data_IF_446149057629
#
_entry.id   IF_446149057629
#
_cell.length_a   1.000
_cell.length_b   1.000
_cell.length_c   1.000
_cell.angle_alpha   90.00
_cell.angle_beta   90.00
_cell.angle_gamma   90.00
#
_symmetry.space_group_name_H-M   'P 1'
#
loop_
_entity.id
_entity.type
_entity.pdbx_description
1 polymer ?
#
# COMPACT_ATOMS: atom_id res chain seq x y z
N UNK A 1 7.97 17.50 -7.99
CA UNK A 1 6.77 17.15 -6.57
C UNK A 1 6.71 15.81 -6.46
N UNK A 2 7.00 15.14 -5.31
CA UNK A 2 6.58 13.82 -4.63
C UNK A 2 5.22 13.32 -4.61
N UNK A 3 4.57 12.81 -5.36
CA UNK A 3 3.69 12.48 -5.08
C UNK A 3 3.06 11.89 -3.42
N UNK A 4 1.87 12.09 -2.95
CA UNK A 4 1.31 11.34 -1.77
C UNK A 4 0.41 9.71 -2.43
N UNK A 5 0.66 8.85 -1.71
CA UNK A 5 0.11 7.83 -1.60
C UNK A 5 -1.29 8.17 -0.57
N UNK A 6 -2.43 8.22 -1.37
CA UNK A 6 -3.64 8.09 -0.87
C UNK A 6 -4.32 6.92 -0.93
N UNK A 7 -4.58 5.97 0.39
CA UNK A 7 -4.46 4.76 1.21
C UNK A 7 -6.07 4.60 1.43
N UNK A 8 -7.08 3.89 1.60
CA UNK A 8 -7.70 3.52 1.76
C UNK A 8 -8.24 2.01 1.95
N UNK A 9 -8.76 0.91 3.24
CA UNK A 9 -8.82 0.16 3.46
C UNK A 9 -10.48 -0.09 4.06
N UNK A 10 -10.99 -1.70 3.72
CA UNK A 10 -11.97 -1.74 4.36
C UNK A 10 -11.86 -2.20 5.86
N UNK A 11 -10.91 -2.60 6.25
CA UNK A 11 -10.39 -2.63 7.60
C UNK A 11 -8.68 -2.78 7.96
N UNK A 12 -8.21 -2.79 9.42
CA UNK A 12 -6.78 -2.80 9.65
C UNK A 12 -6.38 -1.58 9.00
N UNK A 13 -5.10 -1.28 9.38
CA UNK A 13 -4.76 0.15 9.62
C UNK A 13 -3.12 0.22 8.76
N UNK A 14 -2.96 1.15 7.71
CA UNK A 14 -1.61 1.80 7.41
C UNK A 14 -0.58 2.16 8.06
N UNK A 15 0.48 1.52 7.98
CA UNK A 15 1.93 2.37 8.60
C UNK A 15 2.86 2.49 7.52
N UNK A 16 3.79 3.04 7.41
CA UNK A 16 5.67 3.53 6.47
C UNK A 16 4.58 3.46 5.26
N UNK A 17 3.81 4.21 5.19
CA UNK A 17 3.67 4.59 3.65
C UNK A 17 4.28 5.82 3.36
N UNK A 18 4.83 5.75 1.90
CA UNK A 18 5.84 6.44 1.20
C UNK A 18 5.84 6.49 -0.07
N UNK A 19 6.30 7.21 -0.93
CA UNK A 19 6.54 7.34 -2.38
C UNK A 19 7.86 7.31 -2.29
N UNK A 20 8.21 6.79 -3.37
CA UNK A 20 9.58 7.06 -4.04
C UNK A 20 9.69 7.32 -5.75
N UNK A 21 10.76 7.80 -6.03
CA UNK A 21 11.03 7.36 -7.73
C UNK A 21 12.10 6.48 -7.85
N UNK A 22 11.05 5.55 -8.89
CA UNK A 22 11.37 4.22 -9.26
C UNK A 22 12.60 4.47 -9.86
N UNK A 23 13.73 4.05 -9.96
CA UNK A 23 15.69 3.71 -10.13
C UNK A 23 15.60 3.44 -11.46
N UNK A 24 15.27 3.71 -12.34
CA UNK A 24 14.52 3.06 -13.79
C UNK A 24 15.10 4.58 -14.72
N UNK A 25 15.56 5.58 -14.31
CA UNK A 25 15.82 6.65 -15.21
C UNK A 25 14.31 7.45 -16.05
N UNK A 26 13.40 7.39 -15.46
CA UNK A 26 11.93 7.47 -16.69
C UNK A 26 11.12 8.38 -15.51
N UNK A 27 11.42 9.83 -15.98
CA UNK A 27 10.43 10.84 -15.10
C UNK A 27 8.62 10.43 -14.88
N UNK A 28 8.76 10.62 -14.00
CA UNK A 28 7.47 10.21 -13.94
C UNK A 28 6.34 8.66 -13.02
N UNK A 29 7.45 7.87 -13.23
CA UNK A 29 7.09 6.70 -12.53
C UNK A 29 7.59 6.75 -11.06
N UNK A 30 6.57 5.98 -10.52
CA UNK A 30 6.80 6.52 -9.17
C UNK A 30 5.84 4.68 -8.47
N UNK A 31 6.55 4.81 -7.09
CA UNK A 31 6.39 3.50 -6.20
C UNK A 31 5.67 3.90 -4.77
N UNK A 32 5.19 3.20 -4.40
CA UNK A 32 4.31 3.52 -3.19
C UNK A 32 4.93 2.22 -2.59
N UNK A 33 5.38 2.60 -1.51
CA UNK A 33 5.19 0.93 -0.14
C UNK A 33 4.28 2.04 0.77
N UNK A 34 3.98 0.80 1.33
CA UNK A 34 2.86 0.69 2.66
C UNK A 34 2.91 -0.67 3.59
N UNK A 35 2.91 -0.70 5.26
CA UNK A 35 2.65 -1.62 5.86
C UNK A 35 1.36 -1.76 5.64
N UNK A 36 0.37 -3.37 5.46
CA UNK A 36 -1.26 -2.96 6.26
C UNK A 36 -0.92 -4.22 7.55
N UNK A 37 -1.61 -3.59 8.73
CA UNK A 37 -1.61 -4.32 9.80
C UNK A 37 -3.20 -4.56 9.71
N UNK A 38 -3.50 -5.87 10.13
CA UNK A 38 -4.91 -5.98 9.80
C UNK A 38 -4.78 -7.56 10.57
N UNK A 39 -5.81 -7.65 11.35
CA UNK A 39 -6.39 -9.05 12.24
C UNK A 39 -7.55 -9.71 11.30
N UNK A 40 -7.57 -11.14 11.95
CA UNK A 40 -8.64 -12.18 11.14
C UNK A 40 -8.38 -12.88 9.77
N UNK A 41 -9.28 -13.52 9.44
CA UNK A 41 -9.17 -14.62 7.36
C UNK A 41 -10.05 -13.94 6.63
N UNK A 42 -11.07 -12.37 6.95
CA UNK A 42 -11.91 -12.37 6.31
C UNK A 42 -11.02 -11.68 5.31
N UNK A 43 -11.30 -11.40 3.43
CA UNK A 43 -10.93 -10.90 3.01
C UNK A 43 -10.67 -9.03 2.66
N UNK A 44 -9.69 -8.27 2.53
CA UNK A 44 -9.30 -6.51 3.25
C UNK A 44 -8.99 -6.22 1.57
N UNK A 45 -10.14 -5.27 1.62
CA UNK A 45 -10.33 -4.25 -0.02
C UNK A 45 -9.29 -3.13 0.50
N UNK A 46 -8.77 -2.87 -0.99
CA UNK A 46 -7.57 -1.59 -0.59
C UNK A 46 -7.83 -0.69 -1.86
N UNK A 47 -7.30 0.06 -1.42
CA UNK A 47 -7.71 1.50 -2.74
C UNK A 47 -6.35 2.31 -2.59
N UNK A 48 -5.80 2.38 -3.52
CA UNK A 48 -4.52 3.41 -3.60
C UNK A 48 -4.33 4.34 -5.16
N UNK A 49 -4.27 5.92 -5.03
CA UNK A 49 -4.04 6.69 -6.00
C UNK A 49 -2.87 7.31 -5.34
N UNK A 50 -2.61 8.01 -6.39
CA UNK A 50 -1.24 9.40 -6.38
C UNK A 50 -1.88 10.25 -6.32
N UNK A 51 -1.55 11.71 -5.35
CA UNK A 51 -2.02 12.55 -5.64
C UNK A 51 -0.80 13.54 -5.46
N UNK A 52 -0.41 14.88 -5.89
CA UNK A 52 0.12 16.03 -5.76
C UNK A 52 -0.48 17.60 -5.76
N UNK A 53 -0.60 18.27 -4.92
CA UNK A 53 -1.29 19.64 -4.71
C UNK A 53 -2.96 19.34 -4.15
N UNK A 54 -3.23 17.74 -4.21
CA UNK A 54 -4.57 17.62 -3.81
C UNK A 54 -5.24 17.28 -5.15
N UNK A 55 -4.65 17.10 -6.12
CA UNK A 55 -5.19 16.76 -7.69
C UNK A 55 -4.28 15.24 -8.22
N UNK A 56 -5.81 14.17 -8.37
CA UNK A 56 -5.34 12.81 -8.83
C UNK A 56 -4.11 13.31 -9.80
N UNK A 57 -2.97 12.21 -9.75
CA UNK A 57 -2.01 12.12 -10.53
C UNK A 57 -2.26 10.60 -11.15
N UNK A 58 -2.79 9.42 -10.56
CA UNK A 58 -2.88 8.51 -11.52
C UNK A 58 -4.36 7.92 -11.40
N UNK A 59 -4.82 6.88 -12.03
CA UNK A 59 -5.91 6.40 -11.65
C UNK A 59 -5.95 5.07 -10.22
N UNK A 60 -7.11 4.75 -9.65
CA UNK A 60 -7.10 4.22 -8.42
C UNK A 60 -7.06 2.50 -8.92
N UNK A 61 -5.56 2.18 -8.03
CA UNK A 61 -5.18 0.70 -7.90
C UNK A 61 -5.89 0.09 -7.15
N UNK A 62 -6.97 -0.84 -7.01
CA UNK A 62 -8.08 -1.47 -6.60
C UNK A 62 -7.25 -3.43 -6.42
N UNK A 63 -7.35 -3.32 -5.28
CA UNK A 63 -6.78 -4.77 -4.67
C UNK A 63 -7.99 -5.35 -3.57
N UNK A 64 -7.76 -6.96 -3.74
CA UNK A 64 -8.06 -7.30 -2.35
C UNK A 64 -6.70 -8.19 -1.73
N UNK A 65 -6.80 -8.38 -0.60
CA UNK A 65 -5.44 -9.22 0.24
C UNK A 65 -6.39 -10.13 0.70
N UNK A 66 -5.98 -11.41 0.82
CA UNK A 66 -6.52 -12.81 1.70
C UNK A 66 -5.73 -12.93 2.11
N UNK A 67 -5.66 -12.91 3.28
CA UNK A 67 -5.36 -13.19 4.90
C UNK A 67 -5.05 -14.92 5.06
N UNK A 68 -3.14 -15.16 4.68
CA UNK A 68 -3.26 -16.93 4.82
C UNK A 68 -2.66 -16.83 5.86
N UNK A 69 -3.04 -17.99 6.75
CA UNK A 69 -2.34 -18.69 7.86
C UNK A 69 -0.80 -18.73 7.13
N UNK A 70 -0.26 -17.67 7.85
CA UNK A 70 1.13 -18.12 7.59
C UNK A 70 1.79 -19.17 8.81
N UNK A 71 2.43 -20.17 8.55
CA UNK A 71 2.91 -21.37 9.82
C UNK A 71 3.62 -19.94 11.10
N UNK A 72 3.16 -20.40 12.30
CA UNK A 72 4.14 -19.55 13.11
C UNK A 72 5.86 -19.87 12.82
N UNK A 73 6.49 -19.91 12.74
CA UNK A 73 7.69 -19.70 12.43
C UNK A 73 8.72 -19.68 13.84
N UNK A 74 9.52 -20.92 14.11
CA UNK A 74 9.71 -21.54 15.53
C UNK A 74 10.35 -20.41 16.07
N UNK A 75 9.32 -20.12 16.96
CA UNK A 75 9.89 -19.44 18.21
C UNK A 75 10.98 -19.51 18.52
N UNK A 76 12.52 -18.18 18.13
CA UNK A 76 13.22 -18.73 18.43
C UNK A 76 13.46 -18.64 20.19
N UNK A 77 13.89 -20.13 20.59
CA UNK A 77 14.01 -20.12 21.84
C UNK A 77 15.20 -19.24 22.32
#
# INVERSE_FOLDING_TARGET
>A
MKPEAVLSTSRGTFSYVFTEAVPNGVPGHWRAQFDLTVDGKEPVDMRLFLRVDGKPLSETWLYQYHPFQSPVGPVAS
#
